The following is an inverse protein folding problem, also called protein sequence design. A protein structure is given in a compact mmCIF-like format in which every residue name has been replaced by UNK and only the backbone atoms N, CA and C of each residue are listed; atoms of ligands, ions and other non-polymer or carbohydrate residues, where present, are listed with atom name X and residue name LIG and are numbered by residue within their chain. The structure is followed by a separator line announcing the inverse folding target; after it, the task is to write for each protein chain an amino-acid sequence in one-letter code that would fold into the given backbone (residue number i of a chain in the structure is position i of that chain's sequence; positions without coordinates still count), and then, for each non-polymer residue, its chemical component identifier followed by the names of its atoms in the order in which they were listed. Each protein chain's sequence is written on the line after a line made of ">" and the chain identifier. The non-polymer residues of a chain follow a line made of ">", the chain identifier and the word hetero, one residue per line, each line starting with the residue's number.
data_IF_427239940805
#
_entry.id   IF_427239940805
#
_cell.length_a   1.000
_cell.length_b   1.000
_cell.length_c   1.000
_cell.angle_alpha   90.00
_cell.angle_beta   90.00
_cell.angle_gamma   90.00
#
_symmetry.space_group_name_H-M   'P 1'
#
loop_
_entity.id
_entity.type
_entity.pdbx_description
1 polymer ?
#
# COMPACT_ATOMS: atom_id res chain seq x y z
N UNK A 1 18.76 28.36 41.23
CA UNK A 1 19.14 27.66 42.16
C UNK A 1 19.82 26.39 41.84
N UNK A 2 20.84 26.38 40.82
CA UNK A 2 22.29 26.03 41.95
C UNK A 2 22.70 24.71 41.90
N UNK A 3 23.06 23.80 41.11
CA UNK A 3 24.52 22.95 41.26
C UNK A 3 23.92 21.78 42.57
N UNK A 4 24.66 20.54 42.12
CA UNK A 4 26.07 20.11 41.67
C UNK A 4 25.86 18.64 41.62
N UNK A 5 27.05 18.05 40.30
CA UNK A 5 28.20 17.43 39.92
C UNK A 5 28.20 16.28 41.46
N UNK A 6 29.09 15.36 40.37
CA UNK A 6 29.71 14.37 41.00
C UNK A 6 30.36 13.27 39.47
N UNK A 7 31.35 13.22 39.57
CA UNK A 7 32.45 12.73 38.26
C UNK A 7 33.18 11.77 39.56
N UNK A 8 33.48 10.22 38.71
CA UNK A 8 34.40 9.41 39.23
C UNK A 8 35.20 8.37 37.80
N UNK A 9 36.32 9.35 37.60
CA UNK A 9 37.21 8.67 36.88
C UNK A 9 38.27 7.22 37.55
N UNK A 10 38.69 6.25 37.12
CA UNK A 10 39.79 5.78 37.28
C UNK A 10 40.54 4.83 36.29
N UNK A 11 41.56 5.86 36.02
CA UNK A 11 42.89 4.68 36.08
C UNK A 11 43.40 3.80 34.54
N UNK A 12 44.34 4.67 33.60
CA UNK A 12 45.55 4.44 33.10
C UNK A 12 46.26 3.33 33.15
N UNK A 13 47.04 3.05 32.26
CA UNK A 13 47.37 1.78 31.86
C UNK A 13 48.45 2.54 30.68
N UNK A 14 49.62 2.51 30.79
CA UNK A 14 50.73 3.02 29.54
C UNK A 14 51.37 2.06 29.61
N UNK A 15 51.83 1.18 28.74
CA UNK A 15 52.95 0.29 28.08
C UNK A 15 53.22 0.45 26.98
N UNK A 16 54.55 1.04 26.53
CA UNK A 16 55.29 1.74 25.58
C UNK A 16 56.52 0.77 25.52
N UNK A 17 56.61 -0.64 24.12
CA UNK A 17 57.66 -1.42 23.91
C UNK A 17 57.71 -0.92 22.73
N UNK A 18 59.46 -0.43 22.83
CA UNK A 18 60.25 -0.21 21.91
C UNK A 18 60.92 -1.49 21.21
N UNK A 19 60.48 -1.79 19.88
CA UNK A 19 61.33 -3.02 19.34
C UNK A 19 61.83 -2.27 18.25
N UNK A 20 63.23 -2.33 17.97
CA UNK A 20 63.95 -2.16 16.70
C UNK A 20 64.01 -3.04 15.81
N UNK A 21 63.51 -2.80 14.76
CA UNK A 21 63.48 -3.96 13.52
C UNK A 21 64.19 -3.23 12.53
N UNK A 22 65.35 -4.60 11.85
CA UNK A 22 65.96 -4.18 11.00
C UNK A 22 65.36 -3.68 9.82
N UNK A 23 64.99 -2.86 8.22
CA UNK A 23 65.18 -3.06 7.30
C UNK A 23 66.05 -3.96 6.36
N UNK A 24 65.04 -5.19 6.17
CA UNK A 24 65.78 -5.74 4.66
C UNK A 24 65.21 -5.21 3.74
N UNK A 25 65.83 -5.02 2.56
CA UNK A 25 65.37 -4.59 1.06
C UNK A 25 65.10 -5.73 0.66
N UNK A 26 63.64 -5.26 -0.04
CA UNK A 26 62.53 -6.11 -0.49
C UNK A 26 63.24 -7.05 -2.31
N UNK A 27 63.54 -8.33 -2.19
CA UNK A 27 63.67 -9.05 -3.78
C UNK A 27 62.53 -8.57 -4.60
N UNK A 28 62.36 -8.32 -5.37
CA UNK A 28 61.34 -7.91 -6.39
C UNK A 28 60.74 -9.64 -6.86
N UNK A 29 59.72 -9.81 -6.57
CA UNK A 29 59.30 -11.53 -7.00
C UNK A 29 58.25 -11.19 -8.28
N UNK A 30 58.08 -11.86 -9.48
CA UNK A 30 57.69 -11.40 -10.49
C UNK A 30 55.62 -11.49 -10.23
N UNK A 31 54.84 -10.41 -10.81
CA UNK A 31 53.79 -10.65 -10.49
C UNK A 31 53.35 -11.64 -11.48
N UNK A 32 52.06 -12.17 -10.82
CA UNK A 32 51.65 -13.64 -11.37
C UNK A 32 50.47 -12.74 -12.42
N UNK A 33 49.90 -13.55 -13.69
CA UNK A 33 49.35 -13.04 -14.64
C UNK A 33 47.35 -12.60 -14.24
N UNK A 34 47.40 -11.57 -14.50
CA UNK A 34 46.21 -10.70 -14.24
C UNK A 34 45.01 -11.57 -14.91
N UNK A 35 44.30 -12.48 -13.89
CA UNK A 35 42.77 -13.08 -14.77
C UNK A 35 41.49 -11.78 -14.88
N UNK A 36 41.26 -12.01 -16.13
CA UNK A 36 40.21 -10.78 -16.37
C UNK A 36 38.75 -11.05 -15.60
N UNK A 37 37.74 -10.13 -15.40
CA UNK A 37 36.94 -10.39 -14.62
C UNK A 37 36.06 -10.77 -15.86
N UNK A 38 35.50 -11.83 -15.48
CA UNK A 38 33.89 -12.34 -16.65
C UNK A 38 33.24 -11.56 -15.68
N UNK A 39 32.32 -11.16 -16.70
CA UNK A 39 31.34 -10.29 -16.78
C UNK A 39 30.16 -11.15 -16.53
N UNK A 40 29.73 -11.42 -15.00
CA UNK A 40 28.36 -11.61 -15.05
C UNK A 40 26.98 -12.24 -15.88
N UNK A 41 27.60 -13.01 -16.46
CA UNK A 41 25.91 -13.03 -17.78
C UNK A 41 24.60 -13.37 -16.75
N UNK A 42 23.79 -12.61 -17.11
CA UNK A 42 22.40 -12.98 -16.76
C UNK A 42 22.01 -12.06 -15.41
N UNK A 43 21.67 -10.75 -15.18
CA UNK A 43 20.68 -10.39 -14.92
C UNK A 43 19.12 -10.95 -14.65
N UNK A 44 18.60 -11.48 -13.89
CA UNK A 44 17.19 -12.08 -13.71
C UNK A 44 16.12 -10.59 -14.11
N UNK A 45 15.72 -11.19 -15.34
CA UNK A 45 14.68 -10.31 -16.21
C UNK A 45 14.00 -9.36 -14.63
N UNK A 46 14.11 -8.27 -14.94
CA UNK A 46 13.33 -7.31 -14.01
C UNK A 46 11.61 -7.65 -14.07
N UNK A 47 11.10 -7.86 -13.07
CA UNK A 47 9.44 -8.19 -13.12
C UNK A 47 8.47 -6.69 -14.10
N UNK A 48 8.28 -7.00 -15.02
CA UNK A 48 8.03 -5.99 -16.24
C UNK A 48 7.20 -5.43 -15.40
N UNK A 49 7.06 -4.05 -15.40
CA UNK A 49 6.51 -2.83 -14.17
C UNK A 49 5.11 -2.60 -15.64
N UNK A 50 4.14 -3.61 -15.59
CA UNK A 50 3.00 -3.87 -16.15
C UNK A 50 2.34 -2.19 -15.80
N UNK A 51 1.77 -1.43 -16.94
CA UNK A 51 0.85 -0.54 -16.21
C UNK A 51 -0.10 -0.71 -15.78
N UNK A 52 -0.33 -0.04 -14.60
CA UNK A 52 -1.76 0.06 -13.95
C UNK A 52 -2.68 0.92 -14.19
N UNK A 53 -3.85 0.29 -15.00
CA UNK A 53 -5.37 0.73 -15.29
C UNK A 53 -6.64 1.01 -13.90
N UNK A 54 -6.83 2.27 -14.09
CA UNK A 54 -8.16 2.25 -13.23
C UNK A 54 -9.55 2.43 -13.78
N UNK A 55 -10.59 2.07 -13.30
CA UNK A 55 -12.26 2.19 -13.60
C UNK A 55 -12.17 3.38 -12.64
N UNK A 56 -13.01 4.30 -13.60
CA UNK A 56 -13.82 5.41 -12.99
C UNK A 56 -13.93 4.96 -11.72
N UNK A 57 -14.60 6.11 -10.88
CA UNK A 57 -15.10 6.09 -9.95
C UNK A 57 -16.44 6.13 -10.45
N UNK A 58 -17.31 4.68 -10.29
CA UNK A 58 -18.78 4.51 -10.24
C UNK A 58 -19.88 4.24 -8.79
N UNK A 59 -20.91 4.64 -8.80
CA UNK A 59 -21.97 4.17 -8.23
C UNK A 59 -22.92 3.37 -8.45
N UNK A 60 -23.17 2.70 -7.35
CA UNK A 60 -24.07 2.04 -8.05
C UNK A 60 -25.17 1.74 -6.81
N UNK A 61 -26.45 1.41 -7.20
CA UNK A 61 -27.39 1.80 -5.65
C UNK A 61 -28.57 0.17 -6.32
N UNK A 62 -28.55 -0.46 -5.02
CA UNK A 62 -29.65 -1.80 -4.79
C UNK A 62 -30.64 -1.33 -3.97
N UNK A 63 -31.70 -1.78 -4.80
CA UNK A 63 -33.09 -1.84 -3.32
C UNK A 63 -33.21 -2.71 -2.42
N UNK A 64 -33.35 -1.79 -1.18
CA UNK A 64 -33.48 -2.99 0.04
C UNK A 64 -35.17 -3.51 -0.15
N UNK A 65 -34.95 -4.77 0.04
CA UNK A 65 -36.34 -5.87 -0.17
C UNK A 65 -36.98 -5.67 1.27
N UNK A 66 -36.56 -5.60 2.31
CA UNK A 66 -36.92 -5.49 3.75
C UNK A 66 -36.22 -5.19 4.24
N UNK A 67 -36.98 -4.04 5.01
CA UNK A 67 -38.55 -3.63 4.79
C UNK A 67 -38.38 -2.53 3.50
N UNK A 68 -39.64 -2.65 2.40
CA UNK A 68 -40.00 -2.20 1.43
C UNK A 68 -39.81 -0.77 1.27
N UNK A 69 -39.60 0.23 2.78
CA UNK A 69 -39.58 1.68 2.87
C UNK A 69 -38.03 2.24 3.16
N UNK A 70 -37.45 0.61 3.20
CA UNK A 70 -35.77 1.16 3.25
C UNK A 70 -35.07 1.82 2.32
N UNK A 71 -34.49 2.89 2.17
CA UNK A 71 -33.83 3.68 1.11
C UNK A 71 -32.57 2.30 0.51
N UNK A 72 -32.55 2.35 -0.29
CA UNK A 72 -31.15 1.57 -1.28
C UNK A 72 -29.64 2.16 -0.41
N UNK A 73 -29.46 0.59 -1.05
CA UNK A 73 -27.78 0.59 -0.47
C UNK A 73 -26.81 0.79 -2.14
N UNK A 74 -26.09 1.84 -1.86
CA UNK A 74 -25.31 2.89 -2.60
C UNK A 74 -23.75 2.52 -2.52
N UNK A 75 -23.35 1.99 -3.18
CA UNK A 75 -21.91 1.49 -3.66
C UNK A 75 -20.62 2.45 -4.46
N UNK A 76 -19.78 3.37 -4.27
CA UNK A 76 -19.53 3.99 -5.08
C UNK A 76 -17.81 3.31 -4.78
N UNK A 77 -17.27 3.23 -6.22
CA UNK A 77 -16.18 2.00 -6.06
C UNK A 77 -15.31 2.11 -7.51
N UNK A 78 -14.25 2.22 -6.90
CA UNK A 78 -12.73 1.77 -8.04
C UNK A 78 -12.19 0.62 -7.65
N UNK A 79 -11.76 0.06 -9.11
CA UNK A 79 -10.73 -0.67 -9.08
C UNK A 79 -9.40 -0.36 -9.74
N UNK A 80 -8.28 -0.91 -9.29
CA UNK A 80 -6.76 -0.80 -9.95
C UNK A 80 -6.61 -2.59 -10.59
N UNK A 81 -5.99 -2.25 -11.40
CA UNK A 81 -5.61 -3.40 -12.36
C UNK A 81 -4.67 -3.12 -13.15
N UNK A 82 -4.18 -4.34 -13.58
CA UNK A 82 -3.30 -4.17 -15.17
C UNK A 82 -3.69 -4.31 -16.14
N UNK A 83 -3.14 -3.65 -17.17
CA UNK A 83 -3.50 -3.49 -18.19
C UNK A 83 -3.70 -5.09 -18.71
N UNK A 84 -3.39 -5.92 -18.58
CA UNK A 84 -3.78 -7.35 -18.96
C UNK A 84 -5.24 -7.83 -18.02
N UNK A 85 -5.61 -6.71 -17.44
CA UNK A 85 -6.82 -7.28 -16.91
C UNK A 85 -6.74 -8.05 -15.20
N UNK A 86 -5.65 -7.85 -15.12
CA UNK A 86 -5.37 -8.89 -13.72
C UNK A 86 -6.16 -7.14 -12.22
N UNK A 87 -6.60 -7.91 -11.40
CA UNK A 87 -7.16 -7.19 -10.01
C UNK A 87 -5.90 -7.24 -9.28
N UNK A 88 -6.04 -5.79 -9.33
CA UNK A 88 -4.64 -5.09 -8.40
C UNK A 88 -5.47 -4.93 -6.69
N UNK A 89 -6.52 -4.22 -6.89
CA UNK A 89 -6.95 -3.45 -5.65
C UNK A 89 -8.48 -2.97 -6.05
N UNK A 90 -9.14 -3.17 -4.95
CA UNK A 90 -10.20 -2.12 -4.95
C UNK A 90 -11.12 -1.22 -3.83
N UNK A 91 -11.37 -0.61 -3.91
CA UNK A 91 -12.20 0.67 -2.85
C UNK A 91 -13.58 0.62 -3.30
N UNK A 92 -14.23 0.60 -2.23
CA UNK A 92 -15.49 0.54 -1.73
C UNK A 92 -16.13 0.95 -0.57
N UNK A 93 -16.82 2.54 -0.76
CA UNK A 93 -17.46 3.14 -0.09
C UNK A 93 -19.45 2.93 -0.06
N UNK A 94 -19.66 1.81 1.12
CA UNK A 94 -20.80 1.76 1.18
C UNK A 94 -21.95 2.49 2.26
N UNK A 95 -22.68 3.32 1.63
CA UNK A 95 -23.72 3.99 1.95
C UNK A 95 -24.89 3.76 2.12
N UNK A 96 -26.06 4.19 2.91
CA UNK A 96 -27.54 3.61 3.16
C UNK A 96 -27.92 5.24 3.51
N UNK A 97 -28.92 5.82 2.76
CA UNK A 97 -29.50 7.39 3.36
C UNK A 97 -30.39 7.16 4.26
N UNK A 98 -30.09 8.02 5.48
CA UNK A 98 -30.21 7.94 7.20
C UNK A 98 -29.86 6.58 8.14
N UNK A 99 -28.62 6.02 7.57
CA UNK A 99 -27.69 5.46 8.06
C UNK A 99 -26.25 6.58 8.79
N UNK A 100 -26.15 6.80 9.83
CA UNK A 100 -25.11 7.23 10.08
C UNK A 100 -23.83 6.56 9.72
N UNK A 101 -23.49 5.25 9.96
CA UNK A 101 -22.20 4.20 9.93
C UNK A 101 -22.30 4.43 8.30
N UNK A 102 -21.58 4.06 8.18
CA UNK A 102 -20.67 3.88 6.96
C UNK A 102 -19.93 2.24 6.92
N UNK A 103 -19.87 1.77 6.24
CA UNK A 103 -18.42 1.54 5.81
C UNK A 103 -17.67 1.49 4.77
N UNK A 104 -16.31 1.30 4.77
CA UNK A 104 -15.44 0.97 3.79
C UNK A 104 -15.03 0.23 3.64
N UNK A 105 -15.18 -0.66 1.97
CA UNK A 105 -14.71 -2.03 1.91
C UNK A 105 -13.31 -1.70 1.16
N UNK A 106 -12.15 -2.45 1.56
CA UNK A 106 -10.86 -2.81 0.62
C UNK A 106 -11.05 -4.52 0.47
N UNK A 107 -10.76 -3.96 -1.15
CA UNK A 107 -10.38 -5.89 -1.63
C UNK A 107 -8.83 -5.88 -2.06
N UNK A 108 -8.20 -6.67 -1.69
CA UNK A 108 -7.08 -6.96 -2.42
C UNK A 108 -6.47 -8.18 -2.64
N UNK A 109 -5.80 -8.37 -3.43
CA UNK A 109 -5.50 -9.83 -4.07
C UNK A 109 -5.46 -10.96 -3.39
N UNK A 110 -5.58 -12.34 -3.89
CA UNK A 110 -5.06 -13.38 -3.02
C UNK A 110 -3.60 -13.24 -3.33
N UNK A 111 -3.08 -14.24 -2.33
CA UNK A 111 -1.52 -13.98 -2.28
C UNK A 111 -1.39 -13.07 -1.12
N UNK A 112 -1.73 -12.29 -0.42
CA UNK A 112 -1.26 -11.17 0.26
C UNK A 112 -1.21 -11.80 2.13
N UNK A 113 -0.46 -11.45 2.83
CA UNK A 113 -0.33 -11.43 4.03
C UNK A 113 -1.65 -11.40 5.08
N UNK A 114 -2.30 -12.18 5.70
CA UNK A 114 -3.92 -11.86 6.39
C UNK A 114 -3.28 -11.33 8.12
N UNK A 115 -2.06 -11.71 8.17
CA UNK A 115 -2.15 -11.38 9.76
C UNK A 115 -1.63 -9.29 9.91
N UNK A 116 -1.23 -8.82 9.07
CA UNK A 116 -1.17 -7.48 9.11
C UNK A 116 -2.39 -6.55 8.31
N UNK A 117 -3.47 -7.87 8.20
CA UNK A 117 -4.33 -6.50 7.27
C UNK A 117 -4.19 -5.68 5.95
N UNK A 118 -4.93 -4.93 5.82
CA UNK A 118 -4.85 -3.77 5.07
C UNK A 118 -5.02 -2.49 5.70
N UNK A 119 -4.22 -1.92 5.16
CA UNK A 119 -4.11 0.14 5.33
C UNK A 119 -4.58 0.90 4.35
N UNK A 120 -4.94 2.18 4.48
CA UNK A 120 -5.98 2.74 3.74
C UNK A 120 -5.23 4.56 4.35
N UNK A 121 -4.41 5.29 3.30
CA UNK A 121 -4.40 6.73 3.78
C UNK A 121 -4.98 7.45 2.75
N UNK A 122 -5.24 8.93 3.35
CA UNK A 122 -6.08 9.84 2.02
C UNK A 122 -4.93 11.09 2.41
N UNK A 123 -4.26 11.51 0.84
CA UNK A 123 -3.20 11.97 1.07
C UNK A 123 -1.98 11.80 2.51
N UNK A 124 -2.03 12.62 3.30
CA UNK A 124 -1.09 12.68 3.92
C UNK A 124 -1.25 12.02 5.53
N UNK A 125 -2.68 11.74 5.73
CA UNK A 125 -3.54 12.08 6.84
C UNK A 125 -3.00 10.33 7.40
N UNK A 126 -2.95 10.46 8.81
CA UNK A 126 -2.63 8.88 9.40
C UNK A 126 -3.81 7.62 8.69
N UNK A 127 -2.44 6.54 8.97
CA UNK A 127 -3.29 5.37 7.84
C UNK A 127 -4.53 4.22 9.19
N UNK A 128 -5.46 4.34 8.60
CA UNK A 128 -6.64 4.01 8.78
C UNK A 128 -5.90 2.16 8.43
N UNK A 129 -6.52 0.92 9.55
CA UNK A 129 -5.90 -0.47 9.14
C UNK A 129 -7.24 -1.27 9.86
N UNK A 130 -6.93 -2.06 8.90
CA UNK A 130 -8.53 -3.29 9.24
C UNK A 130 -7.78 -5.11 9.04
N UNK A 131 -8.26 -5.53 9.76
CA UNK A 131 -7.99 -7.35 9.29
C UNK A 131 -8.91 -7.36 8.19
N UNK A 132 -8.74 -8.37 7.87
CA UNK A 132 -9.24 -9.16 6.68
C UNK A 132 -10.32 -9.79 7.50
N UNK A 133 -11.63 -9.80 6.72
CA UNK A 133 -12.65 -9.87 7.12
C UNK A 133 -12.96 -11.71 6.64
N UNK A 134 -13.09 -11.61 5.27
CA UNK A 134 -12.79 -12.38 4.27
C UNK A 134 -12.61 -13.01 3.24
N UNK A 135 -11.69 -14.05 2.56
CA UNK A 135 -11.21 -14.32 1.35
C UNK A 135 -12.35 -14.84 0.52
N UNK A 136 -12.56 -14.54 -0.91
CA UNK A 136 -13.58 -14.86 -1.84
C UNK A 136 -12.58 -15.58 -2.82
N UNK A 137 -13.19 -16.08 -4.33
CA UNK A 137 -11.92 -16.40 -5.18
C UNK A 137 -12.18 -14.92 -5.78
N UNK A 138 -12.79 -13.63 -5.65
CA UNK A 138 -12.43 -12.40 -5.99
C UNK A 138 -11.47 -11.88 -5.49
N UNK A 139 -11.01 -11.74 -4.26
CA UNK A 139 -9.82 -11.76 -3.18
C UNK A 139 -10.33 -11.08 -1.57
N UNK A 140 -9.29 -10.97 -0.95
CA UNK A 140 -9.54 -10.83 0.60
C UNK A 140 -9.78 -9.01 1.14
N UNK A 141 -10.98 -9.41 1.30
CA UNK A 141 -11.65 -8.20 1.88
C UNK A 141 -11.07 -7.31 3.31
N UNK A 142 -11.56 -6.38 3.17
CA UNK A 142 -11.32 -5.87 4.63
C UNK A 142 -12.54 -4.74 4.70
N UNK A 143 -12.88 -4.54 5.87
CA UNK A 143 -14.33 -3.70 6.44
C UNK A 143 -13.68 -2.61 7.33
N UNK A 144 -13.75 -1.15 6.95
CA UNK A 144 -13.39 -0.16 7.83
C UNK A 144 -14.99 0.32 8.02
N UNK A 145 -15.49 0.57 9.53
CA UNK A 145 -16.44 1.54 9.89
C UNK A 145 -15.60 2.79 9.84
N UNK A 146 -16.29 3.72 9.11
CA UNK A 146 -16.39 4.98 8.93
C UNK A 146 -16.97 6.17 8.61
N UNK A 147 -16.75 7.75 9.67
CA UNK A 147 -17.57 8.49 9.38
C UNK A 147 -18.14 9.55 8.19
N UNK A 148 -19.10 10.53 8.61
CA UNK A 148 -18.78 11.48 7.33
C UNK A 148 -17.59 12.53 7.15
N UNK A 149 -16.64 12.46 8.58
CA UNK A 149 -15.35 13.39 8.10
C UNK A 149 -14.77 12.69 6.89
N UNK A 150 -14.56 11.14 7.39
CA UNK A 150 -13.66 9.93 6.28
C UNK A 150 -14.59 10.03 4.75
N UNK A 151 -15.67 10.52 4.81
CA UNK A 151 -16.39 10.48 3.33
C UNK A 151 -15.64 12.13 2.52
N UNK A 152 -15.58 12.90 3.35
CA UNK A 152 -14.91 14.41 3.19
C UNK A 152 -13.66 14.37 2.64
N UNK A 153 -12.80 13.85 3.48
CA UNK A 153 -11.81 13.77 3.17
C UNK A 153 -11.19 12.67 1.81
N UNK A 154 -12.36 11.80 1.65
CA UNK A 154 -12.47 10.94 0.25
C UNK A 154 -12.61 12.16 -1.00
N UNK A 155 -14.14 13.21 -0.46
CA UNK A 155 -14.36 14.12 -1.70
C UNK A 155 -13.19 14.98 -1.84
N UNK A 156 -12.53 15.24 -0.85
CA UNK A 156 -11.84 16.29 -1.00
C UNK A 156 -10.53 16.25 -1.15
N UNK A 157 -9.97 15.24 -1.31
CA UNK A 157 -8.57 14.02 -1.31
C UNK A 157 -7.79 14.04 -2.37
N UNK A 158 -6.57 14.10 -2.59
CA UNK A 158 -5.87 14.00 -3.91
C UNK A 158 -5.94 12.83 -4.59
N UNK A 159 -5.81 11.67 -3.20
CA UNK A 159 -4.95 10.53 -3.83
C UNK A 159 -5.54 9.68 -2.43
N UNK A 160 -5.98 8.62 -2.34
CA UNK A 160 -5.83 7.55 -1.73
C UNK A 160 -4.86 6.08 -1.70
N UNK A 161 -4.20 5.64 -0.56
CA UNK A 161 -3.15 4.61 -0.90
C UNK A 161 -4.01 3.12 -0.68
N UNK A 162 -4.11 2.22 -1.04
CA UNK A 162 -4.48 0.97 -0.58
C UNK A 162 -3.63 0.05 -0.36
N UNK A 163 -3.45 -0.35 0.98
CA UNK A 163 -1.92 -0.98 1.17
C UNK A 163 -2.32 -2.47 2.07
N UNK A 164 -1.08 -3.25 1.80
CA UNK A 164 -1.36 -4.73 2.13
C UNK A 164 0.19 -5.14 2.23
N UNK A 165 0.50 -6.27 3.14
CA UNK A 165 2.36 -7.31 2.85
C UNK A 165 1.82 -8.18 1.84
N UNK A 166 2.87 -8.56 0.94
CA UNK A 166 2.75 -9.06 0.03
C UNK A 166 3.46 -10.46 1.29
N UNK A 167 3.56 -12.15 0.36
CA UNK A 167 4.30 -12.83 0.85
C UNK A 167 5.73 -12.36 1.36
N UNK A 168 6.27 -11.99 0.47
CA UNK A 168 8.11 -11.43 0.75
C UNK A 168 7.74 -10.43 1.66
N UNK A 169 6.92 -10.22 2.25
CA UNK A 169 7.12 -9.38 3.56
C UNK A 169 6.63 -7.58 3.36
N UNK A 170 7.28 -7.40 1.95
CA UNK A 170 7.11 -6.07 1.58
C UNK A 170 5.68 -5.01 1.34
N UNK A 171 5.50 -4.09 1.74
CA UNK A 171 4.07 -3.54 1.59
C UNK A 171 4.08 -3.44 0.11
N UNK A 172 3.02 -3.69 -0.60
CA UNK A 172 2.42 -3.35 -1.93
C UNK A 172 1.41 -2.20 -1.64
N UNK A 173 1.41 -0.98 -2.40
CA UNK A 173 0.84 -0.07 -2.20
C UNK A 173 0.14 0.51 -3.49
N UNK A 174 -1.17 0.63 -3.44
CA UNK A 174 -2.34 0.72 -4.55
C UNK A 174 -2.49 2.07 -4.82
N UNK A 175 -2.10 3.28 -5.53
CA UNK A 175 -2.89 4.55 -5.46
C UNK A 175 -4.42 4.55 -5.83
N UNK A 176 -5.70 4.83 -5.50
CA UNK A 176 -6.27 5.39 -5.92
C UNK A 176 -6.15 7.27 -6.41
N UNK A 177 -6.84 7.28 -7.38
CA UNK A 177 -6.89 8.97 -7.47
C UNK A 177 -8.29 9.24 -6.98
N UNK A 178 -8.42 10.15 -6.18
CA UNK A 178 -9.39 10.63 -6.10
C UNK A 178 -9.86 11.95 -6.53
N UNK A 179 -9.65 13.47 -6.64
CA UNK A 179 -9.83 14.06 -7.09
C UNK A 179 -11.01 14.53 -7.08
N UNK A 180 -11.79 15.29 -8.39
CA UNK A 180 -13.02 15.69 -8.18
C UNK A 180 -13.98 14.31 -8.86
N UNK A 181 -13.19 13.27 -8.83
CA UNK A 181 -14.12 12.36 -9.67
C UNK A 181 -14.81 11.25 -8.64
N UNK A 182 -14.07 11.60 -7.68
CA UNK A 182 -15.03 10.51 -6.54
C UNK A 182 -15.99 11.28 -5.60
N UNK A 183 -16.12 12.62 -5.81
CA UNK A 183 -17.07 13.39 -5.38
C UNK A 183 -18.14 13.46 -6.74
N UNK A 184 -17.74 13.33 -7.33
CA UNK A 184 -18.93 13.45 -8.38
C UNK A 184 -19.80 12.05 -8.75
N UNK A 185 -18.99 10.91 -8.51
CA UNK A 185 -19.76 9.53 -8.58
C UNK A 185 -20.53 9.56 -7.18
N UNK A 186 -20.12 9.56 -6.36
CA UNK A 186 -20.88 9.41 -4.56
C UNK A 186 -21.91 10.56 -4.57
N UNK A 187 -21.79 11.86 -5.16
CA UNK A 187 -22.98 12.82 -5.07
C UNK A 187 -23.79 12.45 -6.07
N UNK A 188 -23.61 12.20 -7.55
CA UNK A 188 -24.08 12.10 -8.63
C UNK A 188 -25.34 11.09 -8.61
N UNK A 189 -26.10 10.76 -9.46
CA UNK A 189 -26.75 9.54 -9.40
C UNK A 189 -26.17 7.89 -10.14
N UNK A 190 -26.84 7.27 -9.49
CA UNK A 190 -26.18 6.08 -9.87
C UNK A 190 -26.27 5.60 -11.37
N UNK A 191 -25.25 4.92 -11.58
CA UNK A 191 -24.89 4.29 -12.89
C UNK A 191 -25.98 3.03 -12.98
N UNK A 192 -25.81 2.92 -14.32
CA UNK A 192 -26.78 1.90 -14.68
C UNK A 192 -25.76 0.89 -14.50
N UNK A 193 -26.34 -0.44 -13.91
CA UNK A 193 -25.21 -1.51 -13.76
C UNK A 193 -24.83 -2.36 -15.15
N UNK A 194 -25.80 -2.55 -16.21
CA UNK A 194 -25.27 -2.76 -17.86
C UNK A 194 -24.07 -1.63 -18.17
N UNK A 195 -24.04 -0.99 -17.68
CA UNK A 195 -22.88 -0.14 -18.12
C UNK A 195 -21.57 -0.25 -17.27
N UNK A 196 -21.84 -0.28 -15.86
CA UNK A 196 -20.70 -0.79 -14.94
C UNK A 196 -19.83 -1.72 -15.93
N UNK A 197 -20.17 -3.31 -15.98
CA UNK A 197 -20.15 -4.52 -16.21
C UNK A 197 -18.99 -4.89 -17.44
N UNK A 198 -19.49 -3.76 -18.28
CA UNK A 198 -19.03 -3.05 -20.09
C UNK A 198 -18.14 -2.18 -19.70
N UNK A 199 -17.67 -1.82 -18.49
CA UNK A 199 -16.77 -0.61 -18.53
C UNK A 199 -14.99 -1.87 -19.44
N UNK A 200 -14.24 -1.24 -19.62
CA UNK A 200 -13.20 -2.42 -20.57
C UNK A 200 -12.18 -2.53 -19.43
N UNK A 201 -11.80 -1.70 -17.98
CA UNK A 201 -11.38 -2.27 -17.14
C UNK A 201 -11.93 -3.43 -16.14
N UNK A 202 -12.93 -3.90 -16.26
CA UNK A 202 -13.71 -4.50 -16.19
C UNK A 202 -13.75 -6.05 -17.01
N UNK A 203 -13.72 -6.03 -18.03
CA UNK A 203 -13.21 -6.99 -18.82
C UNK A 203 -12.20 -7.78 -19.02
#
# INVERSE_FOLDING_TARGET
>A
MARRIATAALLVGAGIATGAAQTQPPKQQPAPPQAQPQAPQGAPAQPQDLPVVYTPWTKLCTPVQNPPQAKPICVTVKEARLETGQFLAGAALVEQEGVERKLFRITLPLGMQIGPGTRVVVDQDQPLSAQYAICTQTGCLSEYQVNADFVKKLKGGRQMLVQGINLQGQAASYPMPLGTEFAKANEGPPTDPATFEKTPARR
#
